data_IF_431021112014
#
_entry.id   IF_431021112014
#
_cell.length_a   1.000
_cell.length_b   1.000
_cell.length_c   1.000
_cell.angle_alpha   90.00
_cell.angle_beta   90.00
_cell.angle_gamma   90.00
#
_symmetry.space_group_name_H-M   'P 1'
#
loop_
_entity.id
_entity.type
_entity.pdbx_description
1 polymer ?
#
# COMPACT_ATOMS: atom_id res chain seq x y z
N UNK A 1 -5.07 10.86 16.85
CA UNK A 1 -4.82 10.39 15.10
C UNK A 1 -4.05 11.83 14.65
N UNK A 2 -4.81 12.94 14.65
CA UNK A 2 -4.27 14.38 14.50
C UNK A 2 -2.68 14.50 14.54
N UNK A 3 -2.61 13.86 16.05
CA UNK A 3 -0.89 14.51 16.25
C UNK A 3 0.17 13.17 15.77
N UNK A 4 -0.88 12.06 15.51
CA UNK A 4 0.52 11.38 15.02
C UNK A 4 0.38 11.67 13.62
N UNK A 5 -0.54 11.88 12.47
CA UNK A 5 -0.53 12.52 11.29
C UNK A 5 0.63 13.52 11.24
N UNK A 6 0.38 14.60 11.67
CA UNK A 6 1.21 15.59 11.47
C UNK A 6 2.63 15.35 12.22
N UNK A 7 2.83 14.55 13.05
CA UNK A 7 4.19 13.79 13.43
C UNK A 7 5.13 13.26 12.09
N UNK A 8 3.88 12.25 11.30
CA UNK A 8 4.13 11.64 10.41
C UNK A 8 5.08 12.55 9.59
N UNK A 9 3.84 13.61 9.04
CA UNK A 9 3.84 14.68 7.57
C UNK A 9 5.60 15.19 8.22
N UNK A 10 5.63 15.77 9.32
CA UNK A 10 6.77 16.05 9.63
C UNK A 10 8.10 14.99 9.13
N UNK A 11 8.42 13.99 9.53
CA UNK A 11 8.90 13.25 9.28
C UNK A 11 9.68 12.47 7.87
N UNK A 12 8.35 13.00 7.19
CA UNK A 12 8.49 12.29 5.61
C UNK A 12 8.62 13.35 4.50
N UNK A 13 8.41 14.37 5.53
CA UNK A 13 8.70 16.16 4.60
C UNK A 13 10.05 15.66 3.80
N UNK A 14 10.63 15.39 3.89
CA UNK A 14 11.97 15.40 3.10
C UNK A 14 11.62 14.30 1.44
N UNK A 15 10.94 13.68 2.04
CA UNK A 15 10.46 12.51 0.60
C UNK A 15 9.23 12.63 0.01
N UNK A 16 9.14 12.58 -1.62
CA UNK A 16 8.14 12.70 -2.62
C UNK A 16 7.38 11.86 -2.52
N UNK A 17 7.63 10.41 -1.87
CA UNK A 17 6.52 9.56 -1.90
C UNK A 17 7.04 8.48 -0.68
N UNK A 18 6.93 7.16 0.42
CA UNK A 18 6.32 6.31 0.81
C UNK A 18 7.12 4.81 0.23
N UNK A 19 7.54 4.44 0.50
CA UNK A 19 7.41 3.08 -0.69
C UNK A 19 7.37 1.97 0.43
N UNK A 20 6.17 0.63 0.31
CA UNK A 20 6.44 -0.15 0.83
C UNK A 20 5.77 -1.46 -0.17
N UNK A 21 5.76 -2.71 0.34
CA UNK A 21 5.09 -3.63 -0.16
C UNK A 21 3.09 -3.63 -0.17
N UNK A 22 2.64 -3.65 -0.87
CA UNK A 22 0.89 -3.33 -0.47
C UNK A 22 0.32 -4.30 0.25
N UNK A 23 0.80 -5.13 0.12
CA UNK A 23 0.49 -6.97 1.12
C UNK A 23 1.30 -7.40 1.85
N UNK A 24 1.63 -8.50 3.03
CA UNK A 24 2.43 -8.71 3.09
C UNK A 24 2.55 -10.03 3.12
N UNK A 25 2.07 -10.73 2.38
CA UNK A 25 1.87 -12.19 2.20
C UNK A 25 1.20 -11.96 0.48
N UNK A 26 1.30 -13.26 -0.03
CA UNK A 26 1.18 -13.47 -1.28
C UNK A 26 -0.37 -13.70 -1.31
N UNK A 27 -1.54 -13.48 -2.07
CA UNK A 27 -2.97 -14.42 -1.69
C UNK A 27 -3.16 -15.70 -1.46
N UNK A 28 -4.25 -15.59 -0.36
CA UNK A 28 -4.00 -16.92 0.81
C UNK A 28 -5.25 -17.26 0.11
N UNK A 29 -5.11 -18.46 -0.05
CA UNK A 29 -6.49 -19.70 -0.01
C UNK A 29 -8.12 -19.15 0.18
N UNK A 30 -8.88 -19.34 -0.18
CA UNK A 30 -10.50 -19.36 0.15
C UNK A 30 -10.28 -19.98 1.09
N UNK A 31 -10.15 -21.23 1.23
CA UNK A 31 -10.58 -23.03 2.11
C UNK A 31 -9.89 -22.25 3.13
N UNK A 32 -10.40 -22.91 4.41
CA UNK A 32 -10.68 -22.48 5.36
C UNK A 32 -10.80 -21.18 6.37
N UNK A 33 -11.56 -20.46 5.15
CA UNK A 33 -11.87 -18.92 5.79
C UNK A 33 -13.68 -18.69 6.05
N UNK A 34 -14.35 -20.36 5.95
CA UNK A 34 -15.61 -20.40 6.61
C UNK A 34 -16.30 -19.80 7.63
N UNK A 35 -15.60 -19.45 8.76
CA UNK A 35 -14.99 -19.11 9.63
C UNK A 35 -15.55 -17.69 9.94
N UNK A 36 -15.63 -16.96 10.68
CA UNK A 36 -15.55 -15.03 10.69
C UNK A 36 -14.39 -14.89 11.16
N UNK A 37 -13.75 -16.06 12.46
CA UNK A 37 -12.03 -14.97 12.78
C UNK A 37 -11.36 -15.40 12.30
N UNK A 38 -11.42 -16.48 11.18
CA UNK A 38 -10.44 -16.45 10.27
C UNK A 38 -10.35 -15.92 9.24
N UNK A 39 -11.65 -15.51 8.92
CA UNK A 39 -11.74 -14.46 7.69
C UNK A 39 -11.22 -13.43 8.43
N UNK A 40 -11.35 -12.39 9.65
CA UNK A 40 -11.16 -11.50 9.98
C UNK A 40 -9.42 -11.24 10.67
N UNK A 41 -8.78 -12.38 10.92
CA UNK A 41 -7.15 -12.85 11.13
C UNK A 41 -6.54 -12.54 9.45
N UNK A 42 -7.45 -13.45 8.49
CA UNK A 42 -6.91 -12.86 7.18
C UNK A 42 -6.75 -11.59 6.62
N UNK A 43 -7.98 -10.77 6.53
CA UNK A 43 -8.13 -9.64 6.52
C UNK A 43 -7.23 -8.60 7.01
N UNK A 44 -7.00 -8.98 8.59
CA UNK A 44 -6.37 -7.96 8.96
C UNK A 44 -4.48 -8.36 8.60
N UNK A 45 -4.76 -9.12 8.13
CA UNK A 45 -2.99 -9.64 7.92
C UNK A 45 -3.11 -8.73 6.69
N UNK A 46 -4.16 -9.15 5.49
CA UNK A 46 -4.18 -8.54 4.14
C UNK A 46 -3.75 -6.92 4.35
N UNK A 47 -4.36 -5.89 5.14
CA UNK A 47 -4.75 -4.85 5.34
C UNK A 47 -3.73 -4.05 6.06
N UNK A 48 -3.19 -4.75 6.61
CA UNK A 48 -1.78 -4.76 7.92
C UNK A 48 -1.17 -3.18 6.74
N UNK A 49 -0.56 -3.63 5.68
CA UNK A 49 0.56 -2.43 5.41
C UNK A 49 -0.73 -1.44 4.27
N UNK A 50 -1.66 -1.34 3.60
CA UNK A 50 -2.96 -0.60 3.19
C UNK A 50 -3.74 -0.08 4.02
N UNK A 51 -3.55 -0.47 5.49
CA UNK A 51 -4.55 0.66 6.74
C UNK A 51 -3.92 1.51 6.91
N UNK A 52 -2.54 2.02 6.51
CA UNK A 52 -1.84 2.60 7.27
C UNK A 52 -1.87 4.30 6.21
N UNK A 53 -2.28 3.87 5.39
CA UNK A 53 -2.66 5.48 4.25
C UNK A 53 -3.99 5.53 4.80
N UNK A 54 -4.38 4.99 5.08
CA UNK A 54 -6.61 5.16 5.38
C UNK A 54 -5.92 5.91 6.93
N UNK A 55 -5.22 4.99 8.26
CA UNK A 55 -5.10 6.08 9.12
C UNK A 55 -4.53 7.16 8.91
N UNK A 56 -3.29 7.33 8.15
CA UNK A 56 -2.44 9.00 8.23
C UNK A 56 -3.38 9.68 7.58
N UNK A 57 -4.60 9.12 6.74
CA UNK A 57 -5.16 10.39 5.59
C UNK A 57 -4.22 11.15 4.42
N UNK A 58 -3.57 9.76 3.97
CA UNK A 58 -2.42 10.08 2.79
C UNK A 58 -3.02 8.99 1.25
N UNK A 59 -2.73 9.79 0.19
CA UNK A 59 -3.45 9.19 -1.36
C UNK A 59 -2.44 7.86 -1.21
N UNK A 60 -2.56 6.92 -1.70
CA UNK A 60 -1.88 5.74 -1.80
C UNK A 60 -2.24 4.90 -3.33
N UNK A 61 -1.17 4.19 -4.14
CA UNK A 61 -1.44 3.99 -5.06
C UNK A 61 -0.99 2.31 -5.42
N UNK A 62 -1.04 1.13 -6.22
CA UNK A 62 -0.68 0.34 -5.93
C UNK A 62 0.82 0.13 -7.42
N UNK A 63 1.10 -0.35 -7.64
CA UNK A 63 1.74 -0.38 -9.28
C UNK A 63 2.33 -2.07 -8.74
N UNK A 64 1.61 -2.84 -9.77
CA UNK A 64 1.94 -4.35 -10.04
C UNK A 64 3.20 -4.44 -10.43
N UNK A 65 4.20 -5.61 -9.23
CA UNK A 65 5.46 -5.95 -9.21
C UNK A 65 5.70 -7.46 -9.43
N UNK A 66 5.38 -7.96 -10.69
CA UNK A 66 5.22 -9.42 -10.55
C UNK A 66 5.31 -8.94 -12.31
N UNK A 67 5.84 -10.40 -12.77
CA UNK A 67 6.11 -10.95 -14.07
C UNK A 67 4.86 -11.59 -14.40
N UNK A 68 4.08 -11.49 -15.90
CA UNK A 68 3.29 -11.98 -16.30
C UNK A 68 3.20 -13.92 -15.92
N UNK A 69 1.90 -13.90 -15.66
CA UNK A 69 1.33 -15.32 -15.03
C UNK A 69 1.89 -15.55 -13.72
N UNK A 70 2.72 -14.81 -13.15
CA UNK A 70 3.66 -15.28 -11.71
C UNK A 70 2.58 -14.61 -10.77
N UNK A 71 2.56 -15.10 -9.36
CA UNK A 71 1.91 -14.73 -8.52
C UNK A 71 1.53 -12.98 -8.44
N UNK A 72 0.65 -12.58 -8.17
CA UNK A 72 0.39 -10.93 -8.31
C UNK A 72 0.97 -10.82 -7.02
N UNK A 73 1.77 -9.65 -7.11
CA UNK A 73 2.17 -8.80 -6.20
C UNK A 73 2.26 -7.16 -6.38
N UNK A 74 1.90 -6.22 -5.54
CA UNK A 74 2.32 -4.82 -5.47
C UNK A 74 2.96 -4.20 -4.43
N UNK A 75 3.42 -3.50 -5.25
CA UNK A 75 4.37 -1.86 -4.81
C UNK A 75 3.58 -0.97 -4.87
N UNK A 76 3.31 -0.40 -3.19
CA UNK A 76 2.75 0.59 -2.69
C UNK A 76 3.72 1.78 -2.73
N UNK A 77 3.12 3.02 -3.37
CA UNK A 77 3.47 4.67 -2.93
C UNK A 77 2.22 5.32 -2.09
N UNK A 78 2.89 5.82 -1.07
CA UNK A 78 2.08 6.55 -0.46
C UNK A 78 2.51 8.37 -0.43
N UNK A 79 1.37 9.01 -1.18
CA UNK A 79 1.75 10.42 -1.13
C UNK A 79 1.56 11.37 0.11
N UNK A 80 2.00 12.74 -0.25
CA UNK A 80 1.45 13.70 0.80
C UNK A 80 -0.27 14.23 0.68
N UNK A 81 -0.55 14.32 1.61
CA UNK A 81 -2.01 14.39 1.92
C UNK A 81 -2.44 15.52 0.51
N UNK A 82 -3.65 15.65 -0.07
CA UNK A 82 -4.21 16.48 -1.31
C UNK A 82 -3.44 16.26 -2.11
N UNK A 83 -2.17 15.42 -2.56
CA UNK A 83 -1.02 15.79 -3.77
C UNK A 83 -1.58 14.50 -4.67
N UNK A 84 -2.56 13.86 -4.64
CA UNK A 84 -2.85 12.97 -5.80
C UNK A 84 -2.66 13.08 -6.94
N UNK A 85 -2.64 13.91 -7.69
CA UNK A 85 -1.95 14.02 -8.93
C UNK A 85 -0.03 13.93 -8.80
N UNK A 86 0.21 14.54 -7.79
CA UNK A 86 1.57 14.52 -7.71
C UNK A 86 1.83 12.80 -7.81
N UNK A 87 1.29 12.29 -7.00
CA UNK A 87 1.48 11.27 -6.51
C UNK A 87 1.32 10.27 -7.88
N UNK A 88 0.25 10.25 -8.27
CA UNK A 88 0.14 9.60 -10.00
C UNK A 88 0.83 10.36 -11.15
N UNK A 89 2.05 11.38 -10.80
CA UNK A 89 3.03 11.47 -12.25
C UNK A 89 4.28 10.67 -11.52
N UNK A 90 4.40 10.47 -9.85
CA UNK A 90 5.70 9.98 -9.57
C UNK A 90 5.27 8.51 -10.00
N UNK A 91 4.28 8.15 -9.78
CA UNK A 91 3.69 6.43 -10.20
C UNK A 91 3.91 6.35 -11.61
N UNK A 92 3.47 6.93 -12.82
CA UNK A 92 3.60 6.97 -13.73
C UNK A 92 5.41 6.81 -13.93
N UNK A 93 5.65 7.56 -13.56
CA UNK A 93 7.45 7.27 -14.03
C UNK A 93 8.27 6.01 -13.55
N UNK A 94 7.51 5.72 -12.48
CA UNK A 94 8.32 4.73 -11.97
C UNK A 94 7.39 3.22 -12.67
N UNK A 95 6.60 2.99 -13.05
CA UNK A 95 5.66 2.02 -13.47
C UNK A 95 6.59 1.17 -14.43
N UNK A 96 7.03 1.41 -15.60
CA UNK A 96 8.16 0.82 -15.98
C UNK A 96 9.33 0.47 -15.42
N UNK A 97 9.72 0.88 -14.74
CA UNK A 97 11.02 0.24 -13.52
C UNK A 97 10.23 -1.06 -13.09
N UNK A 98 9.00 -0.52 -12.40
CA UNK A 98 8.61 -1.51 -10.89
C UNK A 98 7.59 -2.84 -11.83
N UNK A 99 7.05 -2.72 -13.00
CA UNK A 99 6.58 -3.72 -13.78
C UNK A 99 7.06 -4.85 -14.21
N UNK A 100 8.69 -4.92 -14.15
CA UNK A 100 9.47 -5.74 -14.16
C UNK A 100 9.06 -7.41 -14.11
#
# INVERSE_FOLDING_TARGET
RADLCARVAAITRPFDALVLPTTPATPLPIDGLEEVDARMKASARALRNTALSNYLDRPTITIPCHAPGAVPTGLSLIGSRHHDRRLLAIAAGLEALIRS
#
